data_IF_737185844578
#
_entry.id   IF_737185844578
#
_cell.length_a   1.000
_cell.length_b   1.000
_cell.length_c   1.000
_cell.angle_alpha   90.00
_cell.angle_beta   90.00
_cell.angle_gamma   90.00
#
_symmetry.space_group_name_H-M   'P 1'
#
loop_
_entity.id
_entity.type
_entity.pdbx_description
1 polymer ?
#
# COMPACT_ATOMS: atom_id res chain seq x y z
N UNK A 1 -6.19 -8.31 20.12
CA UNK A 1 -6.43 -6.72 19.48
C UNK A 1 -8.05 -6.71 19.17
N UNK A 2 -9.23 -6.01 19.87
CA UNK A 2 -10.95 -6.46 19.39
C UNK A 2 -10.74 -5.37 18.43
N UNK A 3 -11.18 -5.63 17.05
CA UNK A 3 -11.60 -5.09 16.14
C UNK A 3 -13.05 -4.32 16.22
N UNK A 4 -13.35 -3.42 16.37
CA UNK A 4 -13.74 -2.30 16.42
C UNK A 4 -14.56 -2.18 15.34
N UNK A 5 -15.76 -0.80 15.31
CA UNK A 5 -15.85 -0.37 13.73
C UNK A 5 -15.25 0.40 13.45
N UNK A 6 -14.36 1.54 14.37
CA UNK A 6 -13.76 2.48 13.98
C UNK A 6 -12.69 2.21 13.54
N UNK A 7 -11.73 1.18 13.56
CA UNK A 7 -10.66 0.81 13.12
C UNK A 7 -10.86 0.18 11.85
N UNK A 8 -12.05 -0.18 11.33
CA UNK A 8 -12.30 -0.43 9.85
C UNK A 8 -12.21 0.46 9.12
N UNK A 9 -12.94 1.77 9.30
CA UNK A 9 -12.90 3.07 9.11
C UNK A 9 -11.96 3.27 8.62
N UNK A 10 -10.93 3.39 9.91
CA UNK A 10 -9.73 3.92 9.76
C UNK A 10 -8.50 3.20 8.78
N UNK A 11 -8.58 2.05 8.47
CA UNK A 11 -8.00 1.08 8.00
C UNK A 11 -8.67 1.64 6.05
N UNK A 12 -9.87 1.87 6.13
CA UNK A 12 -10.71 2.47 5.07
C UNK A 12 -10.12 3.40 4.24
N UNK A 13 -9.84 4.47 4.90
CA UNK A 13 -9.27 5.36 4.67
C UNK A 13 -7.83 5.60 4.06
N UNK A 14 -6.97 4.54 5.24
CA UNK A 14 -5.46 4.09 4.94
C UNK A 14 -5.47 3.30 3.41
N UNK A 15 -6.27 2.94 3.04
CA UNK A 15 -6.39 2.03 2.05
C UNK A 15 -7.08 2.55 0.50
N UNK A 16 -7.31 3.47 0.93
CA UNK A 16 -8.84 4.55 -0.08
C UNK A 16 -9.32 3.34 -1.05
N UNK A 17 -10.03 2.76 -0.11
CA UNK A 17 -10.84 1.43 -0.98
C UNK A 17 -12.44 1.66 -0.06
N UNK A 18 -13.20 2.20 -0.54
CA UNK A 18 -14.65 2.59 0.13
C UNK A 18 -15.45 0.93 0.25
N UNK A 19 -15.61 0.59 1.22
CA UNK A 19 -16.15 -0.86 1.61
C UNK A 19 -18.09 -0.13 1.82
N UNK A 20 -19.26 -1.46 1.08
CA UNK A 20 -20.51 -1.59 2.21
C UNK A 20 -20.35 -1.88 3.29
N UNK A 21 -21.23 -1.74 3.87
CA UNK A 21 -21.96 -2.00 5.54
C UNK A 21 -21.80 -3.71 5.52
N UNK A 22 -21.95 -4.54 4.80
CA UNK A 22 -21.57 -5.85 4.53
C UNK A 22 -20.52 -6.19 4.55
N UNK A 23 -19.91 -5.63 3.23
CA UNK A 23 -18.57 -5.70 2.94
C UNK A 23 -17.68 -5.45 4.55
N UNK A 24 -17.72 -4.92 5.03
CA UNK A 24 -17.12 -4.79 6.28
C UNK A 24 -17.34 -5.42 7.34
N UNK A 25 -18.29 -5.75 7.67
CA UNK A 25 -18.62 -7.09 8.50
C UNK A 25 -17.99 -8.33 7.65
N UNK A 26 -18.00 -8.62 6.70
CA UNK A 26 -17.07 -9.53 6.50
C UNK A 26 -15.69 -9.35 7.15
N UNK A 27 -14.71 -8.55 6.02
CA UNK A 27 -13.66 -7.80 6.16
C UNK A 27 -13.05 -8.25 8.02
N UNK A 28 -13.90 -7.48 8.74
CA UNK A 28 -13.72 -7.67 10.07
C UNK A 28 -13.69 -9.14 10.83
N UNK A 29 -14.61 -9.84 10.52
CA UNK A 29 -14.23 -11.69 10.57
C UNK A 29 -12.77 -11.64 10.30
N UNK A 30 -12.98 -12.02 8.76
CA UNK A 30 -11.48 -12.31 8.09
C UNK A 30 -9.98 -11.58 8.72
N UNK A 31 -10.02 -10.50 9.00
CA UNK A 31 -9.26 -9.56 9.82
C UNK A 31 -9.03 -10.33 11.11
N UNK A 32 -9.79 -10.59 11.72
CA UNK A 32 -10.02 -11.14 13.18
C UNK A 32 -8.74 -12.48 13.48
N UNK A 33 -9.24 -12.95 12.32
CA UNK A 33 -8.42 -14.74 11.62
C UNK A 33 -7.88 -14.53 11.30
N UNK A 34 -6.85 -13.56 10.44
CA UNK A 34 -5.40 -13.13 10.08
C UNK A 34 -4.63 -12.65 11.52
N UNK A 35 -5.08 -11.80 12.25
CA UNK A 35 -4.53 -11.18 13.23
C UNK A 35 -4.11 -12.58 14.33
N UNK A 36 -5.27 -13.38 14.64
CA UNK A 36 -5.46 -14.48 15.31
C UNK A 36 -3.98 -15.57 15.07
N UNK A 37 -3.79 -15.88 13.28
CA UNK A 37 -3.19 -16.20 12.87
C UNK A 37 -1.57 -16.04 13.52
N UNK A 38 -1.48 -14.76 12.77
CA UNK A 38 0.05 -13.56 13.45
C UNK A 38 0.33 -13.61 15.10
N UNK A 39 -0.58 -13.81 15.67
CA UNK A 39 -0.78 -14.12 17.40
C UNK A 39 0.04 -15.19 17.67
N UNK A 40 0.18 -16.17 16.76
CA UNK A 40 1.09 -17.32 17.12
C UNK A 40 2.61 -17.25 17.15
N UNK A 41 2.99 -16.23 16.25
CA UNK A 41 4.46 -15.61 16.65
C UNK A 41 4.88 -14.99 18.00
N UNK A 42 4.01 -14.43 18.33
CA UNK A 42 4.36 -14.30 19.76
C UNK A 42 4.77 -15.47 20.69
N UNK A 43 4.31 -16.60 20.39
CA UNK A 43 5.40 -17.89 21.56
C UNK A 43 6.90 -18.31 20.73
N UNK A 44 7.01 -17.30 19.71
CA UNK A 44 8.31 -17.80 19.19
C UNK A 44 9.44 -17.16 20.40
N UNK A 45 10.31 -17.68 21.51
CA UNK A 45 11.21 -17.34 22.14
C UNK A 45 12.42 -16.55 21.81
N UNK A 46 12.93 -15.52 22.30
CA UNK A 46 13.92 -14.90 22.14
C UNK A 46 14.40 -14.12 21.25
N UNK A 47 13.49 -13.34 20.00
CA UNK A 47 13.24 -12.71 19.03
C UNK A 47 14.20 -11.40 18.93
N UNK A 48 14.41 -11.00 20.07
CA UNK A 48 15.00 -9.69 20.56
C UNK A 48 16.71 -9.73 20.61
N UNK A 49 17.18 -11.29 20.89
CA UNK A 49 18.40 -11.42 19.88
C UNK A 49 19.25 -11.64 18.44
N UNK A 50 17.87 -11.47 18.06
CA UNK A 50 17.93 -11.44 16.43
C UNK A 50 17.43 -9.96 15.88
N UNK A 51 18.53 -10.30 14.67
CA UNK A 51 18.25 -8.54 13.80
C UNK A 51 16.93 -8.91 12.53
N UNK A 52 16.34 -8.38 12.69
CA UNK A 52 15.62 -8.42 11.47
C UNK A 52 16.05 -8.95 10.21
N UNK A 53 15.42 -9.70 9.52
CA UNK A 53 16.26 -9.84 7.95
C UNK A 53 15.39 -8.64 7.17
N UNK A 54 16.01 -7.99 6.85
CA UNK A 54 15.36 -7.09 5.79
C UNK A 54 15.46 -7.40 3.70
N UNK A 55 16.94 -8.11 3.69
CA UNK A 55 16.95 -8.15 2.64
C UNK A 55 17.97 -9.72 2.50
N UNK A 56 17.36 -10.63 1.66
CA UNK A 56 17.63 -11.97 1.87
C UNK A 56 18.85 -12.35 1.03
N UNK A 57 19.37 -11.52 0.61
CA UNK A 57 20.80 -11.57 -0.12
C UNK A 57 21.46 -10.05 0.53
N UNK A 58 22.65 -10.54 0.87
CA UNK A 58 23.79 -9.20 0.85
C UNK A 58 23.22 -8.19 -0.15
N UNK A 59 22.73 -7.25 0.13
CA UNK A 59 22.68 -6.18 -0.82
C UNK A 59 23.78 -4.95 -1.09
N UNK A 60 24.63 -4.85 -1.69
CA UNK A 60 25.35 -3.59 -1.85
C UNK A 60 24.81 -2.74 -2.48
N UNK A 61 24.47 -1.24 -1.49
CA UNK A 61 23.53 -0.08 -2.23
C UNK A 61 24.14 0.39 -3.78
N UNK A 62 23.55 -0.27 -4.94
CA UNK A 62 24.65 0.49 -5.51
C UNK A 62 24.24 1.65 -6.06
N UNK A 63 25.40 2.69 -6.67
CA UNK A 63 25.10 4.14 -6.46
C UNK A 63 24.50 4.01 -8.53
N UNK A 64 23.63 4.89 -8.52
CA UNK A 64 22.95 5.05 -10.24
C UNK A 64 24.14 6.43 -10.06
N UNK A 65 24.59 6.08 -11.76
CA UNK A 65 25.29 6.98 -12.18
C UNK A 65 24.96 8.01 -12.85
N UNK A 66 24.85 9.03 -12.43
CA UNK A 66 24.22 10.57 -12.97
C UNK A 66 25.02 10.86 -14.44
N UNK A 67 24.18 10.28 -15.39
CA UNK A 67 23.32 10.27 -17.31
C UNK A 67 22.33 10.40 -17.15
N UNK A 68 22.38 11.24 -18.58
CA UNK A 68 20.87 11.59 -18.66
C UNK A 68 20.64 10.10 -19.73
N UNK A 69 18.85 9.58 -19.30
CA UNK A 69 18.42 8.34 -20.73
C UNK A 69 18.10 8.81 -21.72
N UNK A 70 18.33 8.39 -23.20
CA UNK A 70 17.06 8.61 -24.01
C UNK A 70 15.89 8.01 -23.74
N UNK A 71 15.00 8.55 -22.66
CA UNK A 71 13.63 7.64 -22.84
C UNK A 71 12.77 8.73 -23.27
N UNK A 72 12.34 7.70 -24.27
CA UNK A 72 11.04 8.69 -25.43
C UNK A 72 10.15 8.81 -24.10
N UNK A 73 9.12 9.41 -24.20
CA UNK A 73 8.09 9.80 -23.21
C UNK A 73 7.43 8.60 -23.59
N UNK A 74 7.50 7.25 -23.51
CA UNK A 74 6.45 6.28 -23.14
C UNK A 74 5.54 6.36 -22.22
N UNK A 75 5.80 6.73 -20.78
CA UNK A 75 4.85 6.89 -19.72
C UNK A 75 3.39 8.17 -20.41
N UNK A 76 3.83 9.09 -21.28
CA UNK A 76 2.63 10.12 -21.84
C UNK A 76 1.95 9.20 -22.69
N UNK A 77 2.23 8.17 -23.42
CA UNK A 77 1.59 7.75 -24.25
C UNK A 77 0.93 6.40 -23.74
N UNK A 78 1.28 5.99 -22.26
CA UNK A 78 0.46 5.14 -21.85
C UNK A 78 -0.46 5.80 -20.97
N UNK A 79 -0.46 7.62 -20.74
CA UNK A 79 -1.27 7.68 -19.96
C UNK A 79 -2.29 8.38 -21.10
N UNK A 80 -2.43 8.07 -22.56
CA UNK A 80 -3.53 8.72 -23.15
C UNK A 80 -3.99 7.97 -23.43
N UNK A 81 -3.84 6.39 -22.96
CA UNK A 81 -4.68 5.41 -23.41
C UNK A 81 -5.52 5.06 -22.02
N UNK A 82 -5.27 5.00 -20.88
CA UNK A 82 -5.86 4.87 -19.63
C UNK A 82 -6.44 6.40 -18.72
N UNK A 83 -6.15 7.27 -19.19
CA UNK A 83 -6.52 8.65 -18.31
C UNK A 83 -7.05 9.57 -19.04
N UNK A 84 -8.44 10.60 -18.49
CA UNK A 84 -8.78 11.61 -19.27
C UNK A 84 -7.88 12.85 -19.60
N UNK A 85 -7.36 13.45 -20.96
CA UNK A 85 -6.00 14.13 -21.20
C UNK A 85 -7.09 15.56 -21.23
N UNK A 86 -6.67 16.94 -20.42
CA UNK A 86 -7.14 18.30 -21.11
C UNK A 86 -6.10 19.06 -21.48
N UNK A 87 -5.87 19.31 -22.69
CA UNK A 87 -4.49 19.96 -22.94
C UNK A 87 -2.88 19.53 -22.42
N UNK A 88 -2.99 18.47 -22.42
CA UNK A 88 -2.51 17.45 -22.44
C UNK A 88 -1.94 16.91 -20.84
N UNK A 89 -3.14 17.22 -19.83
CA UNK A 89 -2.94 17.09 -18.72
C UNK A 89 -4.05 16.19 -17.94
N UNK A 90 -3.38 15.35 -17.02
CA UNK A 90 -4.26 14.15 -16.57
C UNK A 90 -5.67 15.13 -15.84
N UNK A 91 -6.79 14.73 -16.13
CA UNK A 91 -8.07 15.50 -15.54
C UNK A 91 -8.66 14.56 -14.34
N UNK A 92 -8.54 15.12 -13.18
CA UNK A 92 -8.94 14.58 -11.75
C UNK A 92 -9.64 15.81 -11.44
N UNK A 93 -10.31 14.84 -9.84
CA UNK A 93 -11.26 15.70 -8.98
C UNK A 93 -10.46 16.93 -8.24
N UNK A 94 -10.74 17.99 -8.05
CA UNK A 94 -10.37 19.13 -7.19
C UNK A 94 -10.16 18.57 -5.69
N UNK A 95 -8.80 18.66 -5.79
CA UNK A 95 -7.71 18.17 -4.61
C UNK A 95 -8.56 18.48 -3.09
N UNK A 96 -8.83 20.05 -3.36
CA UNK A 96 -9.53 20.50 -2.04
C UNK A 96 -11.02 21.24 -2.55
N UNK A 97 -12.01 21.16 -2.10
CA UNK A 97 -13.50 21.71 -1.77
C UNK A 97 -12.77 22.37 -0.67
N UNK A 98 -13.47 24.09 -1.51
CA UNK A 98 -13.49 25.20 -0.51
C UNK A 98 -14.82 25.20 0.54
#
# INVERSE_FOLDING_TARGET
MDMNSDIIEYLENLVLIKFTEVEKNRIRKEIDKIIDMFNTLNTVKNLNDWEPLYHVHDISLPLREDHETEESDEEHEILKENTILINDYVKAPRTVTE
#
